data_IF_178658536016
#
_entry.id   IF_178658536016
#
_cell.length_a   1.000
_cell.length_b   1.000
_cell.length_c   1.000
_cell.angle_alpha   90.00
_cell.angle_beta   90.00
_cell.angle_gamma   90.00
#
_symmetry.space_group_name_H-M   'P 1'
#
loop_
_entity.id
_entity.type
_entity.pdbx_description
1 polymer ?
#
# COMPACT_ATOMS: atom_id res chain seq x y z
N UNK A 1 -2.86 -7.79 38.98
CA UNK A 1 -2.35 -6.60 37.64
C UNK A 1 -3.12 -6.80 36.37
N UNK A 2 -4.21 -6.56 36.29
CA UNK A 2 -5.03 -6.97 34.73
C UNK A 2 -4.11 -6.19 33.64
N UNK A 3 -3.46 -6.67 33.06
CA UNK A 3 -2.69 -5.63 31.87
C UNK A 3 -3.59 -5.93 30.84
N UNK A 4 -4.37 -4.79 30.95
CA UNK A 4 -5.60 -4.30 29.95
C UNK A 4 -4.47 -3.71 29.17
N UNK A 5 -3.60 -4.88 28.51
CA UNK A 5 -2.92 -4.31 27.32
C UNK A 5 -3.53 -3.36 26.29
N UNK A 6 -3.31 -1.93 26.06
CA UNK A 6 -4.08 -1.22 25.57
C UNK A 6 -3.98 -1.60 23.81
N UNK A 7 -4.26 -2.40 23.09
CA UNK A 7 -3.68 -2.68 21.99
C UNK A 7 -4.15 -1.34 21.15
N UNK A 8 -3.44 -0.58 20.58
CA UNK A 8 -3.94 0.24 20.32
C UNK A 8 -4.13 -0.08 18.55
N UNK A 9 -5.24 0.29 18.04
CA UNK A 9 -5.83 -0.14 16.73
C UNK A 9 -5.47 -0.78 15.37
N UNK A 10 -3.97 0.02 15.77
CA UNK A 10 -2.49 -0.23 14.19
C UNK A 10 -2.39 -1.41 14.50
N UNK A 11 -2.35 -2.21 15.98
CA UNK A 11 -1.06 -3.05 15.95
C UNK A 11 -1.77 -4.54 16.20
N UNK A 12 -3.10 -4.55 16.28
CA UNK A 12 -4.27 -5.64 16.05
C UNK A 12 -3.24 -6.91 15.32
N UNK A 13 -3.45 -6.46 14.61
CA UNK A 13 -1.96 -7.66 13.21
C UNK A 13 -0.96 -8.23 13.62
N UNK A 14 -0.63 -7.74 14.69
CA UNK A 14 0.71 -8.58 15.04
C UNK A 14 0.39 -8.57 16.77
N UNK A 15 0.22 -8.17 17.81
CA UNK A 15 -0.16 -7.94 18.78
C UNK A 15 -1.63 -9.47 19.00
N UNK A 16 -2.36 -9.52 18.37
CA UNK A 16 -2.89 -10.86 18.40
C UNK A 16 -3.17 -12.17 17.39
N UNK A 17 -2.61 -13.27 18.94
CA UNK A 17 -2.33 -14.67 18.56
C UNK A 17 -2.51 -15.32 17.36
N UNK A 18 -4.05 -14.75 17.50
CA UNK A 18 -5.03 -16.30 16.37
C UNK A 18 -4.77 -15.00 14.49
N UNK A 19 -5.15 -13.85 14.78
CA UNK A 19 -4.68 -13.28 13.27
C UNK A 19 -3.58 -13.48 12.58
N UNK A 20 -2.06 -13.28 13.42
CA UNK A 20 -1.08 -13.86 13.46
C UNK A 20 -0.80 -15.34 13.07
N UNK A 21 -1.24 -16.09 13.61
CA UNK A 21 -1.14 -17.62 13.78
C UNK A 21 -2.22 -18.03 12.80
N UNK A 22 -3.51 -17.76 12.77
CA UNK A 22 -4.53 -18.32 11.61
C UNK A 22 -4.66 -17.60 10.75
N UNK A 23 -5.50 -16.45 10.87
CA UNK A 23 -6.09 -16.07 10.04
C UNK A 23 -4.96 -15.27 8.60
N UNK A 24 -3.78 -15.14 9.07
CA UNK A 24 -2.90 -14.44 8.32
C UNK A 24 -2.09 -15.60 7.38
N UNK A 25 -1.74 -16.59 7.59
CA UNK A 25 -1.75 -17.67 7.00
C UNK A 25 -3.12 -18.34 5.71
N UNK A 26 -4.03 -18.03 6.59
CA UNK A 26 -5.66 -18.57 5.35
C UNK A 26 -5.69 -17.20 4.11
N UNK A 27 -5.01 -15.90 4.98
CA UNK A 27 -5.21 -14.87 3.89
C UNK A 27 -3.84 -15.12 2.35
N UNK A 28 -3.10 -15.88 3.08
CA UNK A 28 -2.28 -15.70 2.31
C UNK A 28 -2.37 -16.91 1.05
N UNK A 29 -2.30 -18.32 1.59
CA UNK A 29 -2.88 -19.11 0.72
C UNK A 29 -3.98 -18.86 -0.21
N UNK A 30 -5.30 -18.40 0.05
CA UNK A 30 -6.04 -17.83 -0.24
C UNK A 30 -6.09 -16.78 -1.72
N UNK A 31 -4.88 -16.17 -1.59
CA UNK A 31 -4.54 -15.43 -2.69
C UNK A 31 -3.34 -15.91 -3.05
N UNK A 32 -2.85 -17.17 -2.88
CA UNK A 32 -2.16 -17.71 -3.78
C UNK A 32 -2.97 -18.65 -4.61
N UNK A 33 -4.31 -19.12 -4.31
CA UNK A 33 -4.97 -19.93 -4.65
C UNK A 33 -5.59 -18.68 -6.30
N UNK A 34 -6.01 -17.97 -5.58
CA UNK A 34 -6.35 -16.84 -6.81
C UNK A 34 -5.80 -16.55 -7.74
N UNK A 35 -4.24 -15.98 -7.26
CA UNK A 35 -3.04 -16.13 -8.60
C UNK A 35 -2.93 -17.32 -9.34
N UNK A 36 -2.57 -18.39 -8.90
CA UNK A 36 -3.11 -20.13 -9.78
C UNK A 36 -4.07 -19.81 -10.33
N UNK A 37 -5.52 -19.62 -10.15
CA UNK A 37 -6.80 -19.48 -10.50
C UNK A 37 -6.63 -18.43 -11.68
N UNK A 38 -5.54 -17.60 -11.80
CA UNK A 38 -6.52 -16.56 -12.72
C UNK A 38 -4.76 -16.72 -14.12
N UNK A 39 -4.13 -17.83 -13.51
CA UNK A 39 -2.79 -18.37 -14.49
C UNK A 39 -3.32 -19.02 -15.23
N UNK A 40 -3.76 -20.39 -14.24
CA UNK A 40 -4.66 -21.83 -14.92
C UNK A 40 -5.65 -21.79 -14.81
N UNK A 41 -6.73 -21.01 -14.52
CA UNK A 41 -8.13 -21.58 -14.55
C UNK A 41 -8.58 -22.89 -13.62
N UNK A 42 -7.23 -23.06 -12.45
CA UNK A 42 -7.52 -23.92 -11.87
C UNK A 42 -7.43 -23.32 -10.01
N UNK A 43 -8.23 -23.33 -9.00
CA UNK A 43 -8.14 -23.24 -8.02
C UNK A 43 -9.31 -23.71 -7.25
N UNK A 44 -8.61 -24.69 -5.96
CA UNK A 44 -9.75 -25.43 -5.14
C UNK A 44 -10.09 -25.07 -3.89
N UNK A 45 -10.62 -24.79 -3.26
CA UNK A 45 -10.41 -24.19 -2.57
C UNK A 45 -10.40 -25.75 -0.97
N UNK A 46 -10.47 -26.85 -1.55
CA UNK A 46 -10.11 -28.05 -0.94
C UNK A 46 -8.71 -28.03 -0.49
N UNK A 47 -7.89 -27.63 -1.59
CA UNK A 47 -5.98 -27.41 -1.15
C UNK A 47 -6.20 -26.29 -0.14
N UNK A 48 -6.38 -25.20 0.10
CA UNK A 48 -6.66 -24.79 0.72
C UNK A 48 -6.67 -25.32 2.15
N UNK A 49 -7.35 -26.16 2.48
CA UNK A 49 -7.62 -26.27 3.44
C UNK A 49 -6.64 -27.78 4.17
N UNK A 50 -6.36 -28.09 3.19
CA UNK A 50 -5.00 -29.47 3.31
C UNK A 50 -4.02 -28.55 3.53
N UNK A 51 -3.46 -27.46 2.65
CA UNK A 51 -2.20 -26.64 3.24
C UNK A 51 -2.51 -26.24 4.68
N UNK A 52 -3.86 -25.17 5.33
CA UNK A 52 -3.91 -24.71 6.35
C UNK A 52 -3.98 -26.02 7.56
N UNK A 53 -4.73 -27.16 7.44
CA UNK A 53 -4.36 -28.28 8.56
C UNK A 53 -3.16 -29.17 8.80
N UNK A 54 -2.35 -29.11 7.60
CA UNK A 54 -1.01 -29.44 7.64
C UNK A 54 -0.27 -28.88 8.55
N UNK A 55 -0.17 -27.52 8.25
CA UNK A 55 0.50 -26.72 9.54
C UNK A 55 0.02 -25.58 10.15
N UNK A 56 -1.43 -26.15 10.55
CA UNK A 56 -1.90 -25.49 11.54
C UNK A 56 -0.97 -25.14 13.08
N UNK A 57 -0.51 -26.51 13.84
CA UNK A 57 0.32 -26.73 14.82
C UNK A 57 1.21 -25.75 14.97
N UNK A 58 2.22 -25.68 13.71
CA UNK A 58 3.29 -24.89 14.16
C UNK A 58 3.03 -23.71 13.76
N UNK A 59 1.89 -23.46 12.96
CA UNK A 59 1.33 -22.03 12.78
C UNK A 59 1.02 -21.34 14.15
N UNK A 60 0.19 -22.26 15.03
CA UNK A 60 0.14 -21.53 16.49
C UNK A 60 1.21 -21.54 17.07
N UNK A 61 1.82 -22.47 17.21
CA UNK A 61 2.98 -22.28 17.84
C UNK A 61 3.73 -21.11 17.45
N UNK A 62 4.38 -20.82 16.53
CA UNK A 62 4.83 -20.15 16.43
C UNK A 62 4.38 -18.36 16.34
N UNK A 63 3.18 -18.62 15.91
CA UNK A 63 2.12 -16.89 16.16
C UNK A 63 1.74 -16.77 17.40
N UNK A 64 1.79 -17.29 18.69
CA UNK A 64 1.77 -17.37 19.77
C UNK A 64 3.10 -16.78 20.58
N UNK A 65 4.62 -17.17 20.03
CA UNK A 65 5.41 -16.87 20.25
C UNK A 65 5.61 -15.41 19.81
N UNK A 66 5.79 -15.52 18.34
CA UNK A 66 5.60 -14.57 17.55
C UNK A 66 4.54 -12.88 18.82
N UNK A 67 3.48 -13.00 19.09
CA UNK A 67 3.16 -12.16 20.07
C UNK A 67 3.57 -12.33 21.26
N UNK A 68 4.67 -12.67 21.74
CA UNK A 68 5.44 -13.08 23.17
C UNK A 68 4.46 -13.51 24.09
N UNK A 69 3.67 -14.55 23.52
CA UNK A 69 2.75 -14.48 24.54
C UNK A 69 2.85 -16.19 25.06
N UNK A 70 3.62 -16.71 24.22
CA UNK A 70 4.62 -18.58 24.64
C UNK A 70 5.57 -18.83 23.85
N UNK A 71 6.80 -18.99 24.93
CA UNK A 71 6.79 -18.64 26.41
C UNK A 71 7.02 -17.24 25.99
N UNK A 72 6.51 -16.60 27.52
CA UNK A 72 6.30 -15.15 27.64
C UNK A 72 7.22 -14.30 27.47
N UNK A 73 7.12 -13.32 26.24
CA UNK A 73 8.61 -12.87 26.34
C UNK A 73 7.87 -11.73 25.36
N UNK A 74 8.60 -10.92 26.18
CA UNK A 74 7.97 -9.38 25.16
C UNK A 74 9.28 -8.86 23.85
N UNK A 75 10.16 -9.45 23.90
CA UNK A 75 11.40 -9.19 22.89
C UNK A 75 10.95 -9.18 21.58
N UNK A 76 10.46 -10.92 21.10
CA UNK A 76 10.15 -11.02 19.53
C UNK A 76 8.80 -9.71 19.33
N UNK A 77 8.15 -9.81 20.23
CA UNK A 77 7.22 -8.47 19.87
C UNK A 77 7.69 -7.04 19.44
N UNK A 78 8.23 -6.49 20.96
CA UNK A 78 9.17 -5.51 20.08
C UNK A 78 9.93 -4.93 18.92
N UNK A 79 10.96 -5.95 19.01
CA UNK A 79 11.43 -6.06 17.68
C UNK A 79 10.41 -6.05 16.65
N UNK A 80 9.30 -6.04 16.21
CA UNK A 80 8.59 -6.03 15.57
C UNK A 80 7.30 -4.83 15.31
N UNK A 81 7.56 -4.16 16.60
CA UNK A 81 6.79 -2.78 16.71
C UNK A 81 7.94 -2.26 16.45
N UNK A 82 9.53 -1.67 16.59
CA UNK A 82 10.20 -1.15 16.64
C UNK A 82 10.72 -1.48 15.28
N UNK A 83 10.21 -0.95 13.88
CA UNK A 83 10.73 -0.55 12.87
C UNK A 83 11.96 0.44 12.80
N UNK A 84 13.51 -0.03 12.52
CA UNK A 84 14.08 0.87 12.98
C UNK A 84 14.27 2.13 11.52
N UNK A 85 13.36 3.22 11.31
CA UNK A 85 13.58 4.15 10.54
C UNK A 85 14.74 4.65 10.50
N UNK A 86 15.44 4.45 9.60
CA UNK A 86 16.73 4.61 8.97
C UNK A 86 16.11 6.10 8.47
N UNK A 87 16.30 7.11 9.16
CA UNK A 87 15.92 8.75 9.17
C UNK A 87 16.59 9.61 8.18
N UNK A 88 18.02 9.10 7.81
CA UNK A 88 18.73 9.42 6.73
C UNK A 88 17.85 9.16 5.84
N UNK A 89 17.59 7.61 5.06
CA UNK A 89 16.68 7.26 4.32
C UNK A 89 15.43 7.68 3.79
N UNK A 90 14.49 8.23 4.70
CA UNK A 90 13.85 8.83 4.67
C UNK A 90 13.63 10.44 4.38
N UNK A 91 14.81 11.26 5.01
CA UNK A 91 14.82 12.42 4.45
C UNK A 91 15.22 12.57 3.15
N UNK A 92 16.41 11.64 2.75
CA UNK A 92 16.85 11.64 1.64
C UNK A 92 15.80 11.69 0.18
N UNK A 93 15.01 10.12 0.82
CA UNK A 93 13.65 10.08 -0.34
C UNK A 93 12.85 11.34 -0.31
N UNK A 94 12.37 11.69 0.51
CA UNK A 94 11.59 13.32 1.29
C UNK A 94 12.03 14.40 0.60
N UNK A 95 13.22 14.79 0.69
CA UNK A 95 14.30 15.86 -0.14
C UNK A 95 14.44 15.66 -1.86
N UNK A 96 14.43 13.91 -2.78
CA UNK A 96 13.95 14.01 -3.58
C UNK A 96 12.76 13.92 -4.11
N UNK A 97 11.62 13.71 -3.62
CA UNK A 97 10.64 14.05 -4.33
C UNK A 97 10.22 15.85 -3.74
N UNK A 98 10.43 16.51 -2.74
CA UNK A 98 10.70 17.66 -3.02
C UNK A 98 11.28 18.54 -4.28
N UNK A 99 12.70 18.06 -4.53
CA UNK A 99 12.91 18.65 -5.86
C UNK A 99 12.60 18.12 -7.12
N UNK A 100 11.83 16.82 -7.26
CA UNK A 100 11.40 16.98 -8.27
C UNK A 100 9.58 17.22 -8.56
N UNK A 101 9.28 18.07 -7.13
CA UNK A 101 7.87 18.82 -7.29
C UNK A 101 8.40 20.34 -7.53
N UNK A 102 9.30 21.32 -6.81
CA UNK A 102 9.86 21.94 -7.26
C UNK A 102 10.49 22.50 -8.69
N UNK A 103 11.17 21.16 -9.07
CA UNK A 103 11.40 21.33 -11.08
C UNK A 103 10.20 21.47 -11.89
N UNK A 104 9.03 20.42 -11.37
CA UNK A 104 7.90 20.86 -11.93
C UNK A 104 7.03 22.16 -12.40
N UNK A 105 7.20 22.48 -11.11
CA UNK A 105 6.06 23.82 -10.79
C UNK A 105 7.47 24.71 -11.05
N UNK A 106 8.61 24.77 -11.46
CA UNK A 106 9.60 25.39 -12.02
C UNK A 106 9.24 25.59 -13.55
N UNK A 107 9.20 24.63 -14.35
CA UNK A 107 8.59 23.90 -15.94
C UNK A 107 7.02 24.46 -16.34
N UNK A 108 6.43 24.34 -14.85
CA UNK A 108 4.66 25.03 -15.29
C UNK A 108 4.51 26.22 -15.06
N UNK A 109 5.50 27.53 -14.59
CA UNK A 109 5.57 28.77 -14.54
C UNK A 109 6.29 28.79 -15.90
N UNK A 110 7.14 28.79 -16.82
CA UNK A 110 7.85 29.31 -18.21
C UNK A 110 6.40 28.60 -19.03
N UNK A 111 6.19 27.53 -18.91
CA UNK A 111 5.07 27.38 -20.00
C UNK A 111 4.00 27.62 -19.48
N UNK A 112 3.26 28.61 -18.87
CA UNK A 112 2.20 29.56 -18.79
C UNK A 112 2.04 30.27 -19.98
N UNK A 113 1.73 30.00 -21.29
CA UNK A 113 1.46 30.85 -22.41
C UNK A 113 0.10 31.79 -22.03
N UNK A 114 0.63 33.12 -22.17
CA UNK A 114 -0.49 34.52 -21.87
C UNK A 114 -1.60 33.97 -22.77
N UNK A 115 -2.82 33.65 -22.16
CA UNK A 115 -3.90 33.77 -23.18
C UNK A 115 -4.21 34.73 -23.78
N UNK A 116 -4.23 33.97 -25.27
CA UNK A 116 -4.40 34.67 -27.12
C UNK A 116 -6.13 35.22 -26.41
N UNK A 117 -6.01 36.83 -26.67
CA UNK A 117 -7.28 37.13 -27.25
C UNK A 117 -7.52 37.22 -28.62
N UNK A 118 -8.47 35.98 -28.71
CA UNK A 118 -9.11 36.25 -29.75
C UNK A 118 -10.09 37.32 -30.26
N UNK A 119 -10.14 38.16 -30.96
CA UNK A 119 -10.78 39.23 -31.50
C UNK A 119 -11.62 38.65 -32.83
N UNK A 120 -13.18 38.31 -31.89
CA UNK A 120 -14.07 37.70 -33.02
C UNK A 120 -15.23 38.99 -32.95
N UNK A 121 -15.27 39.05 -34.55
CA UNK A 121 -15.90 40.04 -34.89
C UNK A 121 -17.46 39.62 -34.52
N UNK A 122 -18.83 40.16 -34.09
CA UNK A 122 -19.77 40.38 -33.71
C UNK A 122 -20.54 39.02 -34.80
N UNK A 123 -21.50 38.11 -34.49
CA UNK A 123 -22.71 37.23 -35.44
C UNK A 123 -21.19 35.59 -35.93
N UNK A 124 -19.85 36.44 -35.74
CA UNK A 124 -19.51 35.05 -35.80
C UNK A 124 -19.14 33.96 -34.91
N UNK A 125 -19.03 32.69 -35.21
CA UNK A 125 -18.70 31.18 -34.47
C UNK A 125 -17.26 31.31 -33.70
N UNK A 126 -17.16 31.05 -32.42
CA UNK A 126 -15.14 30.90 -32.50
C UNK A 126 -14.81 29.64 -32.98
N UNK A 127 -15.57 28.62 -33.83
CA UNK A 127 -15.10 27.62 -34.70
C UNK A 127 -14.73 27.85 -35.72
N UNK A 128 -15.33 28.75 -36.25
CA UNK A 128 -14.74 29.23 -37.93
C UNK A 128 -13.58 29.99 -37.78
N UNK A 129 -12.96 30.80 -36.62
CA UNK A 129 -12.32 31.35 -36.87
C UNK A 129 -10.66 31.10 -36.21
N UNK A 130 -10.84 29.63 -35.13
CA UNK A 130 -9.71 28.77 -35.09
C UNK A 130 -9.44 27.88 -36.45
N UNK A 131 -10.38 27.32 -36.84
CA UNK A 131 -10.28 26.29 -38.36
C UNK A 131 -9.42 27.28 -39.33
N UNK A 132 -9.83 28.74 -39.69
CA UNK A 132 -8.99 29.95 -40.55
C UNK A 132 -7.32 30.29 -39.86
N UNK A 133 -7.10 30.01 -38.61
CA UNK A 133 -5.57 30.10 -38.15
C UNK A 133 -4.66 29.35 -38.35
N UNK A 134 -5.04 27.81 -38.13
CA UNK A 134 -4.65 26.83 -38.69
C UNK A 134 -4.21 26.22 -40.08
N UNK A 135 -4.96 26.58 -40.84
CA UNK A 135 -4.81 26.47 -41.88
C UNK A 135 -3.96 27.41 -42.73
N UNK A 136 -3.00 28.41 -42.23
CA UNK A 136 -2.72 29.64 -42.77
C UNK A 136 -0.97 29.50 -42.35
#
# INVERSE_FOLDING_TARGET
>A
MTLDLFVSFQTAHITQPLDVAFFRPVKIGWRNILANWKANTQGSREKLLADLEENCEQNLKTGFKKCGIHPIDVMPLLERLSHPINKDAVQDSFLEILEAKRQEWMKEVNTRKRRFKLSIVPRKSVTEELHNLENK
#
